data_IF_401922421187
#
_entry.id   IF_401922421187
#
_cell.length_a   1.000
_cell.length_b   1.000
_cell.length_c   1.000
_cell.angle_alpha   90.00
_cell.angle_beta   90.00
_cell.angle_gamma   90.00
#
_symmetry.space_group_name_H-M   'P 1'
#
loop_
_entity.id
_entity.type
_entity.pdbx_description
1 polymer ?
#
# COMPACT_ATOMS: atom_id res chain seq x y z
N UNK A 1 9.89 -10.85 0.92
CA UNK A 1 8.12 -10.69 1.02
C UNK A 1 7.54 -10.97 1.57
N UNK A 2 6.71 -10.09 2.31
CA UNK A 2 6.21 -10.54 3.38
C UNK A 2 4.49 -10.94 3.30
N UNK A 3 3.55 -11.83 4.16
CA UNK A 3 2.62 -11.83 3.95
C UNK A 3 1.54 -10.86 4.61
N UNK A 4 0.47 -9.85 4.00
CA UNK A 4 0.11 -8.94 4.46
C UNK A 4 -1.69 -9.43 4.31
N UNK A 5 -2.23 -8.96 5.48
CA UNK A 5 -3.64 -8.91 5.24
C UNK A 5 -4.55 -7.39 5.19
N UNK A 6 -5.20 -7.64 4.01
CA UNK A 6 -5.94 -6.09 3.66
C UNK A 6 -6.90 -6.69 4.43
N UNK A 7 -7.82 -5.57 5.44
CA UNK A 7 -9.27 -5.51 6.06
C UNK A 7 -10.29 -5.45 5.14
N UNK A 8 -11.11 -5.78 5.22
CA UNK A 8 -12.09 -5.68 4.62
C UNK A 8 -12.72 -4.44 4.30
N UNK A 9 -12.53 -3.19 4.98
CA UNK A 9 -12.73 -1.53 4.69
C UNK A 9 -11.71 -1.31 3.64
N UNK A 10 -10.78 -2.30 2.63
CA UNK A 10 -10.22 -1.41 1.60
C UNK A 10 -10.97 -1.55 0.62
N UNK A 11 -12.02 -2.43 0.53
CA UNK A 11 -12.73 -2.59 -0.52
C UNK A 11 -13.90 -1.55 -0.60
N UNK A 12 -13.93 -1.28 1.03
CA UNK A 12 -15.64 -0.15 0.99
C UNK A 12 -14.64 1.40 0.35
N UNK A 13 -13.83 1.40 0.92
CA UNK A 13 -13.27 2.91 0.08
C UNK A 13 -12.36 2.86 -0.93
N UNK A 14 -12.18 1.67 -1.91
CA UNK A 14 -11.59 1.52 -3.10
C UNK A 14 -12.36 0.86 -4.04
N UNK A 15 -12.85 1.53 -5.05
CA UNK A 15 -13.88 1.15 -6.45
C UNK A 15 -12.97 0.22 -7.18
N UNK A 16 -12.96 -0.74 -7.25
CA UNK A 16 -11.94 -1.38 -8.34
C UNK A 16 -11.76 -0.46 -9.55
N UNK A 17 -13.10 0.17 -10.13
CA UNK A 17 -13.46 0.77 -11.92
C UNK A 17 -13.24 2.43 -11.87
N UNK A 18 -13.15 2.81 -10.07
CA UNK A 18 -13.33 4.02 -10.37
C UNK A 18 -11.91 4.58 -8.90
N UNK A 19 -11.42 3.88 -8.95
CA UNK A 19 -10.27 3.82 -7.74
C UNK A 19 -10.84 4.50 -6.03
N UNK A 20 -10.11 5.37 -5.53
CA UNK A 20 -10.44 5.78 -4.11
C UNK A 20 -11.83 6.28 -4.50
N UNK A 21 -12.99 6.17 -3.00
CA UNK A 21 -13.91 6.75 -3.09
C UNK A 21 -13.67 8.10 -2.51
N UNK A 22 -13.41 9.42 -3.32
CA UNK A 22 -13.32 10.85 -2.71
C UNK A 22 -11.69 11.20 -2.91
N UNK A 23 -11.62 12.49 -2.58
CA UNK A 23 -10.55 12.61 -2.47
C UNK A 23 -9.20 11.65 -1.51
N UNK A 24 -9.10 11.16 -0.75
CA UNK A 24 -8.53 10.07 0.44
C UNK A 24 -8.15 9.12 -0.67
N UNK A 25 -6.82 8.79 -0.64
CA UNK A 25 -6.46 6.77 -0.85
C UNK A 25 -6.37 5.92 0.49
N UNK A 26 -7.47 5.09 0.44
CA UNK A 26 -7.58 4.34 1.50
C UNK A 26 -6.25 3.29 1.74
N UNK A 27 -5.63 3.79 3.17
CA UNK A 27 -4.16 2.69 3.34
C UNK A 27 -4.97 0.59 2.81
N UNK A 28 -3.57 0.26 2.25
CA UNK A 28 -3.61 -0.92 1.93
C UNK A 28 -3.94 -2.07 3.40
N UNK A 29 -3.54 -1.70 4.12
CA UNK A 29 -3.63 -2.26 5.34
C UNK A 29 -5.52 -2.56 6.09
N UNK A 30 -5.58 -1.29 6.34
CA UNK A 30 -6.84 -0.79 7.23
C UNK A 30 -7.87 -0.25 6.25
N UNK A 31 -7.70 0.17 5.06
CA UNK A 31 -8.56 0.87 4.33
C UNK A 31 -9.22 2.41 5.10
N UNK A 32 -8.88 2.65 5.67
CA UNK A 32 -8.82 4.23 6.34
C UNK A 32 -8.60 5.09 5.57
N UNK A 33 -9.45 6.00 5.24
CA UNK A 33 -8.53 7.10 4.44
C UNK A 33 -7.50 7.89 4.89
N UNK A 34 -6.59 8.26 3.81
CA UNK A 34 -5.10 8.87 3.80
C UNK A 34 -5.33 10.35 3.12
N UNK A 35 -5.03 11.40 3.59
CA UNK A 35 -5.75 12.56 3.38
C UNK A 35 -4.33 12.90 2.75
N UNK A 36 -2.88 12.70 3.09
CA UNK A 36 -1.71 13.47 1.96
C UNK A 36 -0.69 11.66 2.43
N UNK A 37 -0.58 10.69 1.70
CA UNK A 37 0.16 9.43 2.06
C UNK A 37 1.37 9.86 1.63
N UNK A 38 2.50 9.38 2.95
CA UNK A 38 3.62 9.67 2.57
C UNK A 38 4.94 8.42 2.78
N UNK A 39 3.72 7.42 2.90
CA UNK A 39 4.20 5.98 3.15
C UNK A 39 3.86 4.71 2.14
N UNK A 40 4.40 3.91 1.14
CA UNK A 40 3.75 3.18 0.67
C UNK A 40 4.48 1.56 0.69
N UNK A 41 3.69 0.79 0.27
CA UNK A 41 4.16 -0.59 -0.18
C UNK A 41 4.10 -1.04 -1.41
N UNK A 42 4.85 -1.50 -2.10
CA UNK A 42 4.57 -2.16 -3.28
C UNK A 42 4.42 -3.96 -3.32
N UNK A 43 2.79 -3.63 -3.61
CA UNK A 43 2.18 -5.33 -3.51
C UNK A 43 2.72 -5.97 -4.48
N UNK A 44 2.01 -7.41 -4.49
CA UNK A 44 2.01 -8.37 -5.38
C UNK A 44 1.15 -9.37 -5.01
N UNK A 45 0.58 -9.94 -6.44
CA UNK A 45 -0.13 -11.29 -5.92
C UNK A 45 -1.60 -10.55 -5.40
N UNK A 46 -2.05 -9.81 -5.96
CA UNK A 46 -3.40 -8.77 -5.90
C UNK A 46 -3.54 -8.42 -4.73
N UNK A 47 -2.41 -8.00 -4.24
CA UNK A 47 -2.05 -7.64 -2.38
C UNK A 47 -1.95 -8.48 -1.08
N UNK A 48 -1.78 -9.54 -1.64
CA UNK A 48 -1.57 -10.75 -0.69
C UNK A 48 -0.06 -10.69 0.28
N UNK A 49 0.90 -9.76 -0.88
CA UNK A 49 2.15 -9.69 -0.13
C UNK A 49 2.61 -8.26 -0.69
N UNK A 50 3.61 -7.94 0.68
CA UNK A 50 4.51 -6.69 0.63
C UNK A 50 5.48 -7.31 0.16
N UNK A 51 6.46 -6.34 -1.13
CA UNK A 51 7.68 -6.50 -1.27
C UNK A 51 8.58 -5.74 -1.27
N UNK A 52 9.98 -5.89 -0.88
CA UNK A 52 10.83 -4.87 -1.27
C UNK A 52 11.30 -4.41 -2.46
N UNK A 53 11.99 -2.71 -2.51
CA UNK A 53 12.40 -2.36 -4.19
C UNK A 53 12.80 -3.62 -5.15
N UNK A 54 13.77 -3.99 -4.02
CA UNK A 54 14.47 -5.24 -5.12
C UNK A 54 13.77 -6.10 -5.77
N UNK A 55 12.77 -6.50 -4.70
CA UNK A 55 11.97 -8.04 -4.71
C UNK A 55 11.37 -7.49 -6.31
N UNK A 56 10.42 -6.02 -5.81
CA UNK A 56 9.84 -5.49 -6.82
C UNK A 56 10.51 -6.05 -8.24
N UNK A 57 11.65 -5.50 -8.45
CA UNK A 57 12.63 -5.60 -10.01
C UNK A 57 12.90 -6.76 -10.72
N UNK A 58 12.56 -7.79 -9.56
CA UNK A 58 13.10 -9.27 -10.15
C UNK A 58 12.05 -10.17 -10.35
N UNK A 59 10.13 -9.22 -9.82
CA UNK A 59 9.23 -9.98 -9.73
C UNK A 59 8.53 -9.80 -11.16
N UNK A 60 7.63 -10.53 -11.48
CA UNK A 60 6.73 -10.33 -12.71
C UNK A 60 6.02 -9.05 -12.88
N UNK A 61 5.76 -8.34 -13.52
CA UNK A 61 5.04 -7.22 -13.68
C UNK A 61 3.72 -7.44 -13.55
N UNK A 62 3.14 -8.53 -14.09
CA UNK A 62 1.85 -9.57 -14.66
C UNK A 62 1.24 -9.75 -13.09
N UNK A 63 2.18 -9.25 -11.88
CA UNK A 63 1.76 -9.94 -10.67
C UNK A 63 1.06 -9.05 -9.40
N UNK A 64 0.98 -7.75 -10.39
CA UNK A 64 0.34 -6.32 -9.86
C UNK A 64 1.34 -5.83 -8.61
N UNK A 65 2.56 -4.49 -9.09
CA UNK A 65 3.18 -4.40 -8.51
C UNK A 65 3.28 -2.95 -8.47
N UNK A 66 1.56 -2.53 -8.09
CA UNK A 66 1.74 -1.17 -7.53
C UNK A 66 2.00 -0.60 -6.20
N UNK A 67 2.34 0.36 -6.06
CA UNK A 67 2.61 1.45 -4.52
C UNK A 67 1.20 1.79 -4.49
N UNK A 68 1.27 0.96 -3.22
CA UNK A 68 -0.10 1.15 -2.52
C UNK A 68 0.13 1.89 -0.87
N UNK A 69 -0.80 3.23 -0.73
CA UNK A 69 -0.62 4.37 0.31
C UNK A 69 -0.80 3.30 1.88
N UNK A 70 0.11 3.47 2.78
CA UNK A 70 -0.10 2.69 3.90
C UNK A 70 0.01 3.76 4.89
N UNK A 71 -0.76 3.91 5.90
CA UNK A 71 -1.28 4.82 7.19
C UNK A 71 -0.16 4.68 8.24
N UNK A 72 0.09 5.73 8.71
CA UNK A 72 1.53 5.69 9.51
C UNK A 72 0.95 4.89 10.95
N UNK A 73 -0.22 4.53 11.14
CA UNK A 73 -1.19 3.45 12.50
C UNK A 73 -0.99 2.47 12.20
N UNK A 74 -0.37 1.95 10.98
CA UNK A 74 -0.81 0.54 10.26
C UNK A 74 0.97 0.50 10.29
N UNK A 75 2.05 1.53 9.94
CA UNK A 75 3.13 1.16 10.43
C UNK A 75 3.67 0.88 11.65
N UNK A 76 3.01 1.82 12.30
CA UNK A 76 3.28 1.30 13.99
C UNK A 76 3.16 0.33 14.78
N UNK A 77 1.70 -0.34 14.05
CA UNK A 77 1.36 -1.17 14.60
C UNK A 77 2.00 -2.66 14.23
N UNK A 78 2.85 -2.47 12.77
CA UNK A 78 3.42 -3.70 11.83
C UNK A 78 4.77 -3.20 12.03
N UNK A 79 5.72 -3.14 12.33
CA UNK A 79 7.07 -2.58 12.88
C UNK A 79 7.74 -3.50 11.88
N UNK A 80 7.62 -4.79 11.76
CA UNK A 80 8.20 -5.65 10.53
C UNK A 80 7.82 -5.02 9.11
N UNK A 81 6.80 -4.10 9.27
CA UNK A 81 6.56 -3.98 7.58
C UNK A 81 7.77 -2.73 7.16
N UNK A 82 7.96 -2.09 8.25
CA UNK A 82 9.72 -0.47 8.00
C UNK A 82 10.28 -1.15 7.13
N UNK A 83 10.79 -2.38 6.64
CA UNK A 83 11.67 -2.44 5.64
C UNK A 83 11.18 -2.41 4.05
N UNK A 84 9.78 -2.61 4.28
CA UNK A 84 9.12 -2.50 2.97
C UNK A 84 8.36 -1.53 2.46
N UNK A 85 8.90 -0.23 3.69
CA UNK A 85 8.03 0.90 3.41
C UNK A 85 9.05 1.59 2.44
N UNK A 86 8.47 2.31 1.15
CA UNK A 86 8.71 2.93 0.27
C UNK A 86 8.35 4.49 0.77
N UNK A 87 9.00 5.34 1.18
CA UNK A 87 8.79 6.67 1.21
C UNK A 87 9.06 7.81 0.36
N UNK A 88 7.78 7.93 -0.66
CA UNK A 88 8.08 8.91 -1.88
C UNK A 88 8.74 9.92 -1.11
N UNK A 89 9.47 11.19 -1.16
CA UNK A 89 10.10 12.58 -1.13
C UNK A 89 8.82 13.06 -1.35
N UNK A 90 8.12 13.66 -0.51
CA UNK A 90 7.26 14.72 -0.04
C UNK A 90 7.49 15.86 -1.96
N UNK A 91 6.18 15.41 -2.45
CA UNK A 91 6.18 16.28 -3.55
C UNK A 91 6.14 18.10 -3.21
N UNK A 92 7.36 18.56 -3.14
CA UNK A 92 7.31 19.74 -2.80
C UNK A 92 6.85 20.75 -3.50
N UNK A 93 5.75 21.48 -3.42
CA UNK A 93 4.57 22.38 -4.13
C UNK A 93 3.45 21.63 -3.86
#
# INVERSE_FOLDING_TARGET
>A
MIKIQRSVCYGKNYDGARGPKGAQQPCCLCGIGIHAPGAYLHLHDGGGFAVTESEAMILSAAGDLGLHPIGPECIRRRPELAPYVVRTPERAR
#
